data_IF_883702807972
#
_entry.id   IF_883702807972
#
_cell.length_a   1.000
_cell.length_b   1.000
_cell.length_c   1.000
_cell.angle_alpha   90.00
_cell.angle_beta   90.00
_cell.angle_gamma   90.00
#
_symmetry.space_group_name_H-M   'P 1'
#
loop_
_entity.id
_entity.type
_entity.pdbx_description
1 polymer ?
#
# COMPACT_ATOMS: atom_id res chain seq x y z
N UNK A 1 1.87 15.49 -7.32
CA UNK A 1 0.46 14.67 -7.47
C UNK A 1 0.26 13.49 -6.36
N UNK A 2 -1.40 13.31 -5.91
CA UNK A 2 -1.28 12.22 -4.95
C UNK A 2 -2.91 11.11 -5.08
N UNK A 3 -2.22 9.85 -4.42
CA UNK A 3 -3.84 9.16 -4.98
C UNK A 3 -4.68 8.85 -3.77
N UNK A 4 -5.59 8.31 -3.78
CA UNK A 4 -6.51 8.00 -2.64
C UNK A 4 -5.92 6.70 -2.12
N UNK A 5 -6.20 6.33 -0.89
CA UNK A 5 -5.78 5.12 -0.51
C UNK A 5 -6.15 4.23 -0.95
N UNK A 6 -5.41 3.15 -1.68
CA UNK A 6 -5.80 1.91 -2.09
C UNK A 6 -5.46 0.52 -1.04
N UNK A 7 -6.46 -0.51 -0.91
CA UNK A 7 -5.96 -1.35 -0.32
C UNK A 7 -6.05 -2.89 -1.03
N UNK A 8 -6.42 -4.29 -0.60
CA UNK A 8 -6.09 -5.01 -1.42
C UNK A 8 -7.17 -5.97 -1.92
N UNK A 9 -8.19 -4.89 -2.08
CA UNK A 9 -9.43 -5.26 -2.55
C UNK A 9 -9.38 -5.63 -4.15
N UNK A 10 -10.54 -6.43 -4.42
CA UNK A 10 -10.91 -6.41 -6.30
C UNK A 10 -12.03 -5.76 -6.49
N UNK A 11 -12.44 -5.45 -7.90
CA UNK A 11 -13.41 -4.58 -8.41
C UNK A 11 -14.91 -4.77 -7.73
N UNK A 12 -15.36 -5.84 -7.25
CA UNK A 12 -16.69 -6.36 -5.98
C UNK A 12 -16.30 -5.80 -4.69
N UNK A 13 -15.33 -5.49 -4.20
CA UNK A 13 -14.73 -5.22 -2.89
C UNK A 13 -14.56 -6.49 -2.60
N UNK A 14 -13.73 -7.31 -2.54
CA UNK A 14 -13.12 -8.93 -1.65
C UNK A 14 -11.94 -8.67 -1.53
N UNK A 15 -11.65 -9.06 -0.20
CA UNK A 15 -10.11 -8.93 0.32
C UNK A 15 -9.74 -10.34 0.05
N UNK A 16 -8.34 -11.01 -0.18
CA UNK A 16 -7.58 -12.11 -0.09
C UNK A 16 -7.51 -12.48 1.20
N UNK A 17 -7.92 -13.94 1.27
CA UNK A 17 -7.37 -14.59 2.90
C UNK A 17 -6.54 -14.03 3.06
N UNK A 18 -5.02 -14.36 2.21
CA UNK A 18 -4.23 -14.07 3.57
C UNK A 18 -3.76 -12.77 3.18
N UNK A 19 -3.15 -12.13 4.32
CA UNK A 19 -2.72 -10.08 4.41
C UNK A 19 -1.38 -10.20 2.92
N UNK A 20 -0.48 -11.28 3.20
CA UNK A 20 0.20 -11.22 1.99
C UNK A 20 -0.20 -10.85 0.68
N UNK A 21 -0.85 -11.41 0.38
CA UNK A 21 -1.77 -11.21 -1.09
C UNK A 21 -2.43 -9.71 -0.53
N UNK A 22 -3.16 -9.67 0.14
CA UNK A 22 -3.98 -8.13 0.10
C UNK A 22 -2.91 -7.24 -0.03
N UNK A 23 -1.77 -7.61 0.90
CA UNK A 23 -0.54 -6.51 0.62
C UNK A 23 0.08 -5.80 -1.18
N UNK A 24 0.00 -7.30 -1.40
CA UNK A 24 0.67 -7.49 -2.84
C UNK A 24 -0.14 -6.86 -3.51
N UNK A 25 -1.70 -7.07 -3.71
CA UNK A 25 -2.63 -6.54 -4.74
C UNK A 25 -2.98 -5.14 -3.98
N UNK A 26 -2.63 -4.35 -2.78
CA UNK A 26 -2.81 -3.23 -2.70
C UNK A 26 -1.97 -2.33 -3.38
N UNK A 27 -0.46 -2.81 -3.70
CA UNK A 27 0.48 -2.65 -4.21
C UNK A 27 0.05 -2.59 -5.95
N UNK A 28 -0.79 -3.32 -6.74
CA UNK A 28 -0.98 -3.52 -7.53
C UNK A 28 -1.87 -2.16 -8.16
N UNK A 29 -3.01 -2.53 -6.59
CA UNK A 29 -4.21 -0.73 -7.15
C UNK A 29 -3.30 0.34 -7.30
N UNK A 30 -2.24 0.59 -6.35
CA UNK A 30 -1.61 1.69 -6.81
C UNK A 30 -0.90 2.04 -8.01
N UNK A 31 -0.27 0.82 -8.84
CA UNK A 31 -0.08 0.93 -10.15
C UNK A 31 -1.55 1.04 -10.70
N UNK A 32 -2.18 0.65 -10.85
CA UNK A 32 -3.25 0.53 -11.77
C UNK A 32 -4.04 2.52 -11.95
N UNK A 33 -3.49 2.70 -10.63
CA UNK A 33 -4.23 3.97 -10.38
C UNK A 33 -3.41 4.76 -10.84
N UNK A 34 -1.89 4.89 -10.71
CA UNK A 34 -0.74 5.59 -11.03
C UNK A 34 -0.86 5.45 -12.82
N UNK A 35 -0.84 4.59 -13.23
CA UNK A 35 -0.95 4.39 -14.61
C UNK A 35 -1.98 5.17 -15.26
N UNK A 36 -3.80 4.81 -14.52
CA UNK A 36 -4.53 5.43 -14.77
C UNK A 36 -4.63 7.53 -15.19
N UNK A 37 -3.28 7.76 -14.61
CA UNK A 37 -2.71 8.84 -14.57
C UNK A 37 -1.45 9.52 -15.23
N UNK A 38 -1.10 8.20 -16.14
CA UNK A 38 -0.01 8.51 -17.20
C UNK A 38 1.33 8.38 -15.93
N UNK A 39 1.30 8.27 -14.43
CA UNK A 39 2.70 8.13 -14.13
C UNK A 39 2.64 6.64 -13.64
N UNK A 40 3.58 6.72 -12.77
CA UNK A 40 4.42 5.10 -12.53
C UNK A 40 5.04 4.91 -10.99
N UNK A 41 5.60 3.66 -10.96
CA UNK A 41 5.98 4.02 -9.30
C UNK A 41 7.60 4.32 -9.20
N UNK A 42 7.96 4.52 -10.41
CA UNK A 42 9.29 5.00 -10.26
C UNK A 42 9.05 6.71 -9.91
N UNK A 43 7.94 7.57 -10.10
CA UNK A 43 7.74 9.34 -9.96
C UNK A 43 7.22 9.03 -8.38
N UNK A 44 6.98 7.91 -7.83
CA UNK A 44 6.16 7.94 -5.96
C UNK A 44 7.72 8.05 -5.24
N UNK A 45 7.68 8.89 -4.49
CA UNK A 45 8.27 9.51 -3.31
C UNK A 45 8.04 9.28 -1.75
N UNK A 46 6.64 9.06 -1.62
CA UNK A 46 6.51 9.31 -0.04
C UNK A 46 5.08 7.86 -0.15
N UNK A 47 5.22 7.34 0.98
CA UNK A 47 4.56 5.81 0.68
C UNK A 47 4.15 6.36 2.24
N UNK A 48 2.25 5.99 2.66
CA UNK A 48 2.06 6.08 3.84
C UNK A 48 1.32 5.08 3.67
N UNK A 49 1.27 4.08 4.92
CA UNK A 49 0.33 3.03 5.25
C UNK A 49 0.56 2.84 6.39
N UNK A 50 -1.02 2.33 6.08
CA UNK A 50 -2.06 2.06 7.70
C UNK A 50 -2.56 0.92 7.41
N UNK A 51 -2.82 0.27 8.88
CA UNK A 51 -2.45 -1.23 9.51
C UNK A 51 -3.09 -1.31 9.96
N UNK A 52 -4.38 -2.66 10.08
CA UNK A 52 -4.82 -3.25 11.29
C UNK A 52 -4.24 -4.10 12.15
N UNK A 53 -2.97 -3.81 13.07
CA UNK A 53 -2.90 -4.92 13.69
C UNK A 53 -3.67 -6.09 14.66
N UNK A 54 -3.25 -7.17 14.79
CA UNK A 54 -3.69 -8.16 15.34
C UNK A 54 -3.84 -7.51 17.00
N UNK A 55 -4.20 -8.52 18.07
CA UNK A 55 -4.70 -7.92 19.02
C UNK A 55 -3.23 -7.34 20.06
N UNK A 56 -2.02 -7.07 19.72
CA UNK A 56 -0.58 -6.31 19.85
C UNK A 56 -1.11 -4.99 20.40
N UNK A 57 0.30 -4.45 20.72
CA UNK A 57 0.20 -3.18 20.74
C UNK A 57 1.34 -2.34 19.54
N UNK A 58 1.56 -3.23 18.33
CA UNK A 58 2.24 -2.53 17.38
C UNK A 58 2.36 -3.70 16.06
N UNK A 59 2.14 -3.27 14.99
CA UNK A 59 2.01 -3.34 13.63
C UNK A 59 2.39 -4.55 13.40
N UNK A 60 2.24 -6.41 13.43
CA UNK A 60 2.59 -7.10 12.86
C UNK A 60 3.49 -7.41 12.14
N UNK A 61 4.69 -8.55 12.35
CA UNK A 61 6.08 -8.32 11.10
C UNK A 61 5.73 -8.77 9.90
N UNK A 62 4.88 -9.55 10.03
CA UNK A 62 4.30 -10.02 8.47
C UNK A 62 4.00 -8.82 7.21
N UNK A 63 3.47 -7.85 8.25
CA UNK A 63 2.61 -6.44 7.45
C UNK A 63 4.02 -6.01 6.61
N UNK A 64 5.09 -5.37 7.79
CA UNK A 64 6.45 -4.59 7.58
C UNK A 64 7.52 -5.38 6.50
N UNK A 65 7.40 -6.78 7.01
CA UNK A 65 8.12 -7.80 5.72
C UNK A 65 7.91 -7.75 4.55
N UNK A 66 6.19 -8.05 4.10
CA UNK A 66 5.57 -8.04 2.58
C UNK A 66 6.17 -6.54 2.69
N UNK A 67 5.34 -5.54 3.25
CA UNK A 67 5.72 -4.20 2.68
C UNK A 67 6.89 -3.88 1.89
N UNK A 68 7.92 -4.25 2.42
CA UNK A 68 9.17 -3.98 2.16
C UNK A 68 10.01 -4.58 1.31
N UNK A 69 9.20 -6.29 0.45
CA UNK A 69 9.33 -6.95 -0.43
C UNK A 69 8.87 -6.23 -1.30
N UNK A 70 7.75 -5.98 -1.41
CA UNK A 70 6.70 -4.75 -2.57
C UNK A 70 8.04 -3.84 -3.09
N UNK A 71 7.65 -2.94 -2.15
CA UNK A 71 8.67 -1.51 -2.58
C UNK A 71 9.85 -1.79 -2.99
N UNK A 72 10.71 -3.39 -2.53
CA UNK A 72 11.79 -3.06 -3.49
C UNK A 72 11.96 -3.82 -4.30
N UNK A 73 10.43 -4.75 -4.55
CA UNK A 73 10.01 -5.16 -6.09
C UNK A 73 9.69 -3.86 -6.96
N UNK A 74 8.81 -2.92 -6.50
CA UNK A 74 8.28 -2.09 -7.21
C UNK A 74 9.55 -0.57 -7.59
N UNK A 75 9.93 -0.69 -6.61
CA UNK A 75 11.27 0.36 -6.68
C UNK A 75 12.87 -0.14 -6.36
N UNK A 76 13.01 -0.57 -7.42
CA UNK A 76 14.36 -1.59 -7.11
C UNK A 76 15.82 0.16 -7.18
N UNK A 77 15.15 0.71 -7.42
CA UNK A 77 16.98 1.91 -7.67
C UNK A 77 16.94 2.67 -6.18
N UNK A 78 15.17 3.13 -5.92
CA UNK A 78 15.37 4.11 -5.67
C UNK A 78 14.15 4.00 -4.34
N UNK A 79 14.37 3.29 -2.95
CA UNK A 79 13.42 3.36 -1.71
C UNK A 79 12.71 5.31 -1.72
N UNK A 80 11.27 4.91 -1.62
CA UNK A 80 10.68 5.98 -1.01
C UNK A 80 10.69 6.50 0.41
N UNK A 81 10.18 7.39 0.53
CA UNK A 81 10.25 7.89 2.41
C UNK A 81 8.64 7.13 2.46
N UNK A 82 8.84 6.48 3.59
CA UNK A 82 8.05 5.28 4.03
C UNK A 82 8.00 5.35 5.29
N UNK A 83 6.22 5.91 5.64
CA UNK A 83 5.70 5.83 7.38
C UNK A 83 4.92 4.70 7.37
N UNK A 84 4.66 3.82 8.38
CA UNK A 84 3.66 3.15 8.70
C UNK A 84 3.20 3.53 9.85
N UNK A 85 2.10 3.26 10.07
CA UNK A 85 0.41 3.47 11.33
C UNK A 85 -0.56 2.67 11.72
N UNK A 86 -0.16 2.22 12.70
CA UNK A 86 -1.26 1.01 13.22
C UNK A 86 -2.54 2.06 13.51
N UNK A 87 -3.57 1.13 12.81
CA UNK A 87 -4.87 2.37 13.06
C UNK A 87 -5.75 1.33 13.54
N UNK A 88 -6.57 1.67 14.40
CA UNK A 88 -8.22 0.74 14.77
C UNK A 88 -9.19 0.38 14.12
N UNK A 89 -8.98 0.90 12.99
CA UNK A 89 -9.68 0.45 11.67
C UNK A 89 -9.91 0.84 10.55
N UNK A 90 -9.99 0.71 9.47
CA UNK A 90 -10.02 1.04 8.08
C UNK A 90 -11.61 1.07 7.15
N UNK A 91 -11.83 1.48 6.02
CA UNK A 91 -13.09 1.79 5.62
C UNK A 91 -13.83 0.84 5.40
N UNK A 92 -13.35 -0.97 5.52
CA UNK A 92 -14.14 -1.64 5.32
C UNK A 92 -13.91 -2.83 6.39
N UNK A 93 -14.79 -4.00 6.38
CA UNK A 93 -15.23 -5.08 7.22
C UNK A 93 -13.94 -6.09 6.90
N UNK A 94 -12.70 -6.24 7.17
CA UNK A 94 -11.68 -7.30 6.88
C UNK A 94 -10.39 -6.79 6.22
N UNK A 95 -10.35 -5.90 5.70
CA UNK A 95 -9.51 -4.82 5.52
C UNK A 95 -8.28 -4.60 6.45
N UNK A 96 -7.53 -4.85 6.20
CA UNK A 96 -6.03 -4.96 7.14
C UNK A 96 -4.63 -3.93 6.72
N UNK A 97 -5.01 -3.22 5.20
CA UNK A 97 -4.03 -2.32 4.82
C UNK A 97 -4.60 -1.13 3.82
N UNK A 98 -4.20 -0.20 4.22
CA UNK A 98 -4.82 0.68 3.27
C UNK A 98 -3.37 1.82 2.42
N UNK A 99 -2.82 1.94 1.46
CA UNK A 99 -1.86 2.65 1.16
C UNK A 99 -2.12 4.00 0.39
N UNK A 100 -1.47 4.98 1.03
CA UNK A 100 -1.80 6.13 -0.25
C UNK A 100 -0.28 6.65 -0.62
N UNK A 101 -0.02 6.94 -1.97
CA UNK A 101 1.37 7.59 -2.34
C UNK A 101 1.09 9.00 -2.86
N UNK A 102 2.77 9.25 -2.56
CA UNK A 102 2.45 11.04 -3.57
C UNK A 102 3.93 10.50 -4.68
N UNK A 103 3.29 11.38 -5.70
CA UNK A 103 4.36 11.24 -6.93
C UNK A 103 4.38 12.71 -7.12
N UNK A 104 5.84 12.64 -8.24
CA UNK A 104 6.53 13.89 -8.13
C UNK A 104 6.61 13.65 -9.95
N UNK A 105 5.62 14.75 -10.81
CA UNK A 105 5.85 14.31 -12.08
C UNK A 105 6.53 15.63 -12.37
N UNK A 106 7.66 15.80 -13.05
CA UNK A 106 8.29 16.86 -13.95
C UNK A 106 7.08 17.41 -14.89
N UNK A 107 7.30 18.59 -15.56
CA UNK A 107 6.00 19.21 -15.89
C UNK A 107 6.36 19.76 -17.22
#
# INVERSE_FOLDING_TARGET
MSISGQGGWDDELHFPDSLADEITRAFENVERTLVAAGVSWRDVVHVNSYHVAGAGAAIDPVHTEVMVDQLRRWMPERAPIWTATGVSALAAPGMRVEIRVTAVVEG
#
